data_IF_403895192887
#
_entry.id   IF_403895192887
#
_cell.length_a   1.000
_cell.length_b   1.000
_cell.length_c   1.000
_cell.angle_alpha   90.00
_cell.angle_beta   90.00
_cell.angle_gamma   90.00
#
_symmetry.space_group_name_H-M   'P 1'
#
loop_
_entity.id
_entity.type
_entity.pdbx_description
1 polymer ?
#
# COMPACT_ATOMS: atom_id res chain seq x y z
N UNK A 1 -11.24 5.07 -20.29
CA UNK A 1 -11.38 3.56 -19.81
C UNK A 1 -12.17 2.76 -20.25
N UNK A 2 -11.88 1.21 -20.41
CA UNK A 2 -12.76 0.31 -20.85
C UNK A 2 -14.42 0.29 -20.41
N UNK A 3 -15.18 -0.71 -21.25
CA UNK A 3 -16.57 -0.54 -21.09
C UNK A 3 -16.71 -2.10 -19.86
N UNK A 4 -15.51 -2.84 -19.99
CA UNK A 4 -15.12 -3.84 -19.19
C UNK A 4 -15.25 -3.37 -17.70
N UNK A 5 -14.22 -2.53 -17.33
CA UNK A 5 -14.00 -1.85 -16.03
C UNK A 5 -15.19 -1.57 -14.88
N UNK A 6 -15.77 -0.75 -16.03
CA UNK A 6 -17.19 -0.06 -15.60
C UNK A 6 -18.15 -0.94 -14.92
N UNK A 7 -18.86 -1.98 -15.90
CA UNK A 7 -19.36 -2.96 -16.27
C UNK A 7 -18.73 -4.06 -14.61
N UNK A 8 -17.92 -4.26 -14.64
CA UNK A 8 -17.46 -4.83 -13.23
C UNK A 8 -17.69 -4.26 -12.39
N UNK A 9 -17.14 -3.07 -12.10
CA UNK A 9 -17.71 -2.04 -10.74
C UNK A 9 -18.72 -1.89 -10.40
N UNK A 10 -19.49 -1.45 -11.70
CA UNK A 10 -20.90 -1.50 -11.34
C UNK A 10 -21.56 -2.68 -11.03
N UNK A 11 -21.39 -4.10 -11.29
CA UNK A 11 -22.12 -5.07 -11.33
C UNK A 11 -21.31 -5.51 -10.06
N UNK A 12 -20.39 -5.34 -9.47
CA UNK A 12 -19.73 -5.78 -8.29
C UNK A 12 -20.78 -4.76 -6.59
N UNK A 13 -20.92 -3.60 -7.26
CA UNK A 13 -21.18 -2.90 -6.42
C UNK A 13 -22.74 -2.98 -5.84
N UNK A 14 -23.26 -4.17 -6.42
CA UNK A 14 -24.82 -4.35 -6.09
C UNK A 14 -24.69 -5.60 -4.67
N UNK A 15 -25.15 -4.84 -3.45
CA UNK A 15 -25.46 -6.12 -2.27
C UNK A 15 -25.65 -7.49 -2.54
N UNK A 16 -26.44 -7.91 -3.42
CA UNK A 16 -26.71 -9.03 -3.82
C UNK A 16 -25.75 -10.48 -4.40
N UNK A 17 -25.19 -9.35 -5.06
CA UNK A 17 -23.58 -10.02 -5.72
C UNK A 17 -22.48 -10.52 -4.52
N UNK A 18 -22.14 -9.34 -3.98
CA UNK A 18 -21.26 -9.17 -2.41
C UNK A 18 -21.84 -10.11 -1.90
N UNK A 19 -23.27 -10.37 -1.67
CA UNK A 19 -23.39 -11.43 -0.57
C UNK A 19 -23.19 -12.49 -0.63
N UNK A 20 -23.45 -12.58 -2.42
CA UNK A 20 -23.25 -14.01 -2.95
C UNK A 20 -21.76 -14.62 -3.12
N UNK A 21 -20.99 -13.59 -3.51
CA UNK A 21 -19.06 -13.91 -3.20
C UNK A 21 -18.76 -14.41 -2.10
N UNK A 22 -19.47 -13.24 -1.08
CA UNK A 22 -18.84 -13.14 0.40
C UNK A 22 -18.97 -15.18 1.12
N UNK A 23 -20.32 -15.68 0.66
CA UNK A 23 -20.96 -16.74 1.08
C UNK A 23 -20.40 -17.54 0.07
N UNK A 24 -19.83 -17.48 -0.62
CA UNK A 24 -19.87 -18.84 -1.85
C UNK A 24 -18.54 -19.50 -1.71
N UNK A 25 -18.00 -20.27 -1.05
CA UNK A 25 -16.80 -21.24 -1.24
C UNK A 25 -16.09 -21.29 -2.44
N UNK A 26 -16.64 -21.51 -3.66
CA UNK A 26 -16.26 -21.25 -5.02
C UNK A 26 -15.01 -19.83 -5.28
N UNK A 27 -15.26 -18.46 -4.66
CA UNK A 27 -14.81 -17.28 -4.43
C UNK A 27 -13.37 -17.47 -3.70
N UNK A 28 -13.38 -18.41 -2.84
CA UNK A 28 -12.24 -18.40 -1.57
C UNK A 28 -11.01 -18.49 -2.33
N UNK A 29 -10.27 -19.74 -2.54
CA UNK A 29 -9.31 -19.97 -3.41
C UNK A 29 -8.84 -18.61 -4.10
N UNK A 30 -9.71 -17.84 -4.88
CA UNK A 30 -9.43 -17.09 -5.25
C UNK A 30 -9.11 -15.57 -5.05
N UNK A 31 -10.01 -15.00 -3.75
CA UNK A 31 -9.43 -13.89 -3.14
C UNK A 31 -8.75 -14.55 -1.98
N UNK A 32 -8.14 -15.56 -1.49
CA UNK A 32 -7.02 -15.81 -0.69
C UNK A 32 -5.39 -15.19 -1.06
N UNK A 33 -5.58 -15.27 -2.90
CA UNK A 33 -4.64 -15.03 -3.75
C UNK A 33 -4.29 -13.73 -3.46
N UNK A 34 -5.09 -12.59 -2.98
CA UNK A 34 -4.85 -11.67 -2.90
C UNK A 34 -5.12 -10.98 -1.76
N UNK A 35 -5.62 -11.49 -0.56
CA UNK A 35 -5.92 -11.50 0.64
C UNK A 35 -5.60 -12.34 1.65
N UNK A 36 -4.88 -12.42 2.91
CA UNK A 36 -4.16 -13.06 3.46
C UNK A 36 -5.22 -13.72 4.83
N UNK A 37 -6.26 -13.45 4.63
CA UNK A 37 -7.23 -13.83 5.85
C UNK A 37 -8.15 -12.89 6.01
N UNK A 38 -9.17 -13.17 6.79
CA UNK A 38 -10.24 -12.29 7.66
C UNK A 38 -9.87 -12.01 8.89
N UNK A 39 -8.68 -12.53 9.57
CA UNK A 39 -8.12 -12.29 11.38
C UNK A 39 -6.63 -11.92 10.89
N UNK A 40 -6.10 -10.90 11.70
CA UNK A 40 -4.91 -10.67 11.92
C UNK A 40 -4.20 -11.93 12.43
N UNK A 41 -4.39 -12.91 12.74
CA UNK A 41 -3.64 -14.22 13.07
C UNK A 41 -3.39 -14.89 11.67
N UNK A 42 -4.53 -14.99 11.33
CA UNK A 42 -4.41 -15.62 9.76
C UNK A 42 -3.05 -14.51 8.72
N UNK A 43 -3.78 -13.29 8.78
CA UNK A 43 -2.60 -12.65 8.07
C UNK A 43 -0.99 -12.85 8.60
N UNK A 44 -0.88 -12.48 9.76
CA UNK A 44 0.29 -12.85 10.06
C UNK A 44 1.11 -14.25 9.59
N UNK A 45 -0.13 -15.00 9.97
CA UNK A 45 0.94 -16.69 9.35
C UNK A 45 1.09 -16.56 8.31
N UNK A 46 0.11 -16.41 7.03
CA UNK A 46 0.61 -16.26 5.78
C UNK A 46 1.97 -15.39 5.32
N UNK A 47 2.12 -13.98 6.04
CA UNK A 47 3.40 -13.49 6.27
C UNK A 47 4.48 -13.62 6.65
N UNK A 48 4.19 -14.29 7.40
CA UNK A 48 5.49 -15.18 8.00
C UNK A 48 6.04 -15.67 7.23
N UNK A 49 5.37 -16.95 6.67
CA UNK A 49 5.81 -17.44 5.10
C UNK A 49 6.22 -16.99 4.28
N UNK A 50 5.77 -15.82 3.29
CA UNK A 50 6.09 -14.73 2.55
C UNK A 50 7.62 -14.25 2.65
N UNK A 51 7.96 -13.45 4.66
CA UNK A 51 9.19 -13.32 4.91
C UNK A 51 10.08 -14.50 4.62
N UNK A 52 9.83 -15.55 5.20
CA UNK A 52 10.79 -16.66 4.89
C UNK A 52 11.22 -16.77 3.33
N UNK A 53 10.32 -16.77 2.30
CA UNK A 53 11.30 -16.15 0.72
C UNK A 53 12.14 -15.49 0.53
N UNK A 54 11.81 -14.22 1.59
CA UNK A 54 12.90 -13.46 1.43
C UNK A 54 12.27 -11.54 1.06
N UNK A 55 11.07 -11.46 0.64
CA UNK A 55 10.41 -9.90 0.61
C UNK A 55 10.14 -9.78 2.38
N UNK A 56 9.82 -7.93 2.33
CA UNK A 56 9.24 -7.56 3.49
C UNK A 56 8.05 -7.34 3.46
N UNK A 57 7.44 -7.08 4.69
CA UNK A 57 5.27 -7.12 4.52
C UNK A 57 5.17 -5.72 4.96
N UNK A 58 4.44 -5.18 4.22
CA UNK A 58 3.21 -4.25 4.91
C UNK A 58 2.02 -4.68 5.08
N UNK A 59 1.20 -4.69 6.00
CA UNK A 59 0.15 -5.17 6.43
C UNK A 59 -1.03 -3.79 6.17
N UNK A 60 -1.96 -4.02 5.27
CA UNK A 60 -2.90 -3.25 5.09
C UNK A 60 -4.21 -3.92 5.82
N UNK A 61 -4.90 -3.08 6.93
CA UNK A 61 -6.25 -3.65 7.48
C UNK A 61 -7.55 -2.82 6.43
N UNK A 62 -8.17 -3.82 6.08
CA UNK A 62 -9.14 -3.73 4.77
C UNK A 62 -10.65 -2.49 5.75
N UNK A 63 -10.64 -1.69 5.44
CA UNK A 63 -11.64 -0.66 6.11
C UNK A 63 -12.26 0.40 5.37
N UNK A 64 -13.79 0.88 5.48
CA UNK A 64 -13.96 2.32 4.94
C UNK A 64 -13.10 3.28 5.80
N UNK A 65 -13.26 4.24 5.11
CA UNK A 65 -13.72 5.83 6.27
C UNK A 65 -14.30 5.66 7.68
N UNK A 66 -13.91 6.44 8.68
CA UNK A 66 -14.58 6.05 9.64
C UNK A 66 -15.43 6.87 9.64
N UNK A 67 -16.70 6.78 9.91
CA UNK A 67 -18.09 7.37 10.23
C UNK A 67 -18.43 8.49 11.30
N UNK A 68 -17.81 7.35 12.38
CA UNK A 68 -18.05 8.17 13.63
C UNK A 68 -16.51 8.86 14.25
N UNK A 69 -16.22 9.28 15.31
CA UNK A 69 -15.71 9.67 16.02
C UNK A 69 -14.75 7.86 16.67
N UNK A 70 -15.58 7.20 17.40
CA UNK A 70 -15.81 5.34 18.12
C UNK A 70 -15.25 4.61 17.01
N UNK A 71 -15.57 4.98 15.90
CA UNK A 71 -15.30 4.11 14.86
C UNK A 71 -13.76 4.44 14.56
N UNK A 72 -13.39 5.65 14.23
CA UNK A 72 -11.73 6.21 14.37
C UNK A 72 -10.97 5.53 15.46
N UNK A 73 -11.34 6.18 16.62
CA UNK A 73 -10.81 5.07 17.77
C UNK A 73 -10.73 3.83 17.36
N UNK A 74 -11.43 2.64 16.96
CA UNK A 74 -11.48 1.42 17.03
C UNK A 74 -10.54 0.85 16.36
N UNK A 75 -10.46 1.76 14.61
CA UNK A 75 -9.90 1.37 13.64
C UNK A 75 -8.00 1.75 14.26
N UNK A 76 -7.55 2.98 15.08
CA UNK A 76 -6.63 2.97 16.09
C UNK A 76 -6.32 2.13 16.95
N UNK A 77 -7.17 1.70 17.60
CA UNK A 77 -6.74 0.19 18.51
C UNK A 77 -6.08 -0.89 17.69
N UNK A 78 -7.32 -0.80 16.31
CA UNK A 78 -6.92 -2.11 15.65
C UNK A 78 -5.60 -2.24 15.06
N UNK A 79 -5.01 -0.92 14.59
CA UNK A 79 -3.55 -0.36 14.22
C UNK A 79 -2.46 -0.50 15.14
N UNK A 80 -3.00 -0.37 16.44
CA UNK A 80 -1.75 -0.83 17.53
C UNK A 80 -1.81 -2.47 17.94
N UNK A 81 -2.98 -2.87 18.37
CA UNK A 81 -2.74 -4.18 18.26
C UNK A 81 -2.02 -5.10 17.27
N UNK A 82 -2.05 -4.56 15.63
CA UNK A 82 -1.23 -5.12 14.38
C UNK A 82 0.03 -4.76 14.67
N UNK A 83 0.63 -3.49 15.27
CA UNK A 83 1.87 -3.51 15.61
C UNK A 83 2.34 -4.37 16.92
N UNK A 84 1.52 -4.59 17.73
CA UNK A 84 1.66 -5.59 18.79
C UNK A 84 2.12 -7.06 18.51
N UNK A 85 1.09 -7.07 17.95
CA UNK A 85 1.28 -8.82 17.16
C UNK A 85 2.22 -8.60 16.18
N UNK A 86 2.41 -7.84 15.18
CA UNK A 86 4.01 -8.05 14.65
C UNK A 86 5.14 -8.24 15.69
N UNK A 87 5.18 -7.41 16.67
CA UNK A 87 6.57 -7.32 17.29
C UNK A 87 6.41 -8.89 17.66
N UNK A 88 5.40 -9.58 18.66
CA UNK A 88 5.38 -10.89 18.80
C UNK A 88 5.95 -11.85 17.68
N UNK A 89 5.90 -11.69 16.68
CA UNK A 89 6.63 -12.58 15.18
C UNK A 89 8.12 -12.87 16.06
N UNK A 90 8.67 -13.64 15.58
CA UNK A 90 9.56 -14.83 15.68
C UNK A 90 10.78 -14.23 14.31
N UNK A 91 10.21 -13.85 13.67
CA UNK A 91 10.88 -13.50 12.38
C UNK A 91 11.12 -12.19 12.82
N UNK A 92 10.29 -11.26 13.34
CA UNK A 92 10.53 -9.72 13.65
C UNK A 92 11.60 -9.64 15.03
N UNK A 93 11.43 -10.04 15.87
CA UNK A 93 12.18 -10.52 16.79
C UNK A 93 13.63 -10.93 16.49
N UNK A 94 13.91 -11.73 15.73
CA UNK A 94 14.99 -12.20 15.77
C UNK A 94 16.01 -11.20 14.15
N UNK A 95 14.98 -10.49 13.72
CA UNK A 95 15.44 -9.09 13.03
C UNK A 95 15.83 -8.40 13.81
N UNK A 96 15.70 -7.58 14.83
CA UNK A 96 15.64 -6.85 15.81
C UNK A 96 16.79 -6.73 16.88
N UNK A 97 17.25 -8.10 16.73
CA UNK A 97 18.66 -8.35 17.66
C UNK A 97 19.86 -8.41 16.87
N UNK A 98 19.17 -8.01 15.66
CA UNK A 98 20.71 -7.98 14.26
C UNK A 98 20.50 -6.73 13.72
N UNK A 99 19.23 -5.92 13.73
CA UNK A 99 18.99 -4.48 13.24
C UNK A 99 19.55 -4.71 11.78
N UNK A 100 19.00 -5.68 10.98
CA UNK A 100 20.02 -5.74 9.56
C UNK A 100 18.84 -4.54 8.51
N UNK A 101 19.30 -3.90 8.34
CA UNK A 101 18.57 -2.88 7.32
C UNK A 101 16.67 -2.73 8.02
N UNK A 102 15.77 -2.44 7.05
CA UNK A 102 14.48 -1.85 7.24
C UNK A 102 13.92 -2.66 7.98
N UNK A 103 12.36 -2.69 8.92
CA UNK A 103 12.03 -3.43 9.42
C UNK A 103 11.15 -4.90 8.55
N UNK A 104 11.45 -5.67 9.02
CA UNK A 104 10.70 -6.87 8.25
C UNK A 104 9.23 -6.61 7.71
N UNK A 105 8.20 -6.47 9.06
CA UNK A 105 6.91 -5.85 8.63
C UNK A 105 6.36 -4.61 9.21
N UNK A 106 6.06 -4.05 8.33
CA UNK A 106 5.70 -2.60 8.97
C UNK A 106 3.96 -2.66 8.37
N UNK A 107 3.12 -1.62 9.00
CA UNK A 107 1.92 -1.57 8.72
C UNK A 107 1.47 -0.01 7.84
N UNK A 108 0.43 -0.17 6.92
CA UNK A 108 -0.25 0.73 5.65
C UNK A 108 -1.47 1.27 6.25
N UNK A 109 -1.64 2.61 6.59
CA UNK A 109 -2.76 2.91 7.62
C UNK A 109 -3.32 3.91 6.35
N UNK A 110 -5.01 4.23 6.54
CA UNK A 110 -5.44 5.60 6.02
C UNK A 110 -5.72 6.33 7.15
N UNK A 111 -5.71 7.55 6.93
CA UNK A 111 -6.05 8.75 7.59
C UNK A 111 -7.35 9.06 8.12
N UNK A 112 -8.60 8.73 7.01
CA UNK A 112 -9.73 9.11 6.90
C UNK A 112 -10.79 7.63 7.68
N UNK A 113 -9.48 6.67 8.22
CA UNK A 113 -9.73 5.71 9.08
C UNK A 113 -9.17 6.19 10.35
N UNK A 114 -8.39 6.68 11.11
CA UNK A 114 -8.11 7.80 12.08
C UNK A 114 -8.33 9.19 12.51
N UNK A 115 -9.92 9.26 11.44
CA UNK A 115 -10.69 9.66 11.96
C UNK A 115 -10.56 11.48 11.13
N UNK A 116 -9.94 11.83 9.79
CA UNK A 116 -9.71 12.38 8.52
C UNK A 116 -10.85 13.02 8.43
N UNK A 117 -12.04 13.21 8.22
CA UNK A 117 -13.42 13.83 8.12
C UNK A 117 -14.10 13.93 9.35
N UNK A 118 -13.80 13.72 10.78
CA UNK A 118 -14.17 14.10 11.92
C UNK A 118 -13.72 15.32 12.39
N UNK A 119 -12.22 15.60 11.54
CA UNK A 119 -11.62 16.57 11.79
C UNK A 119 -9.73 16.04 11.61
N UNK A 120 -9.27 17.36 11.03
CA UNK A 120 -7.78 17.11 10.96
C UNK A 120 -7.10 16.62 12.73
N UNK A 121 -7.45 17.71 13.49
CA UNK A 121 -6.64 17.81 14.96
C UNK A 121 -7.31 16.31 15.20
N UNK A 122 -8.43 16.09 15.21
CA UNK A 122 -8.77 14.14 16.12
C UNK A 122 -7.98 13.28 15.34
N UNK A 123 -7.74 13.54 14.32
CA UNK A 123 -6.92 12.51 13.22
C UNK A 123 -5.78 12.77 13.35
N UNK A 124 -5.18 13.99 13.66
CA UNK A 124 -3.65 13.78 13.89
C UNK A 124 -3.03 13.47 15.00
N UNK A 125 -4.39 13.77 16.33
CA UNK A 125 -4.47 13.12 17.29
C UNK A 125 -3.79 11.45 17.94
N UNK A 126 -5.13 10.84 16.65
CA UNK A 126 -5.26 9.62 16.65
C UNK A 126 -3.88 9.05 16.25
N UNK A 127 -3.71 9.22 15.29
CA UNK A 127 -2.44 8.95 14.16
C UNK A 127 -1.04 9.13 15.03
N UNK A 128 -0.92 10.11 15.64
CA UNK A 128 0.15 10.43 16.69
C UNK A 128 0.36 9.41 17.55
N UNK A 129 -0.52 9.03 18.38
CA UNK A 129 -0.24 7.70 19.08
C UNK A 129 -0.35 6.28 18.41
N UNK A 130 -0.75 5.76 17.39
CA UNK A 130 -0.46 4.79 16.43
C UNK A 130 1.19 5.24 16.36
N UNK A 131 1.72 6.23 15.77
CA UNK A 131 2.63 6.34 15.39
C UNK A 131 3.81 6.03 16.47
N UNK A 132 3.64 6.58 17.70
CA UNK A 132 4.45 7.04 19.09
C UNK A 132 4.36 4.63 19.84
N UNK A 133 2.86 4.22 19.31
CA UNK A 133 3.37 3.01 19.45
C UNK A 133 4.11 2.06 18.95
N UNK A 134 4.40 2.59 17.69
CA UNK A 134 5.55 1.98 16.19
C UNK A 134 6.96 2.39 16.86
N UNK A 135 7.35 3.64 17.24
CA UNK A 135 8.13 4.11 18.24
C UNK A 135 8.91 2.90 19.01
N UNK A 136 8.17 2.90 19.69
CA UNK A 136 8.13 2.07 21.23
C UNK A 136 8.95 0.12 20.49
N UNK A 137 7.92 0.08 19.45
CA UNK A 137 8.23 -1.28 18.83
C UNK A 137 9.35 -1.64 18.11
N UNK A 138 10.32 -0.53 17.57
CA UNK A 138 11.60 -0.11 16.46
C UNK A 138 10.53 -0.44 15.27
N UNK A 139 9.23 -0.04 15.05
CA UNK A 139 8.74 -0.42 13.95
C UNK A 139 7.99 1.06 12.89
N UNK A 140 7.52 0.21 11.91
CA UNK A 140 7.27 1.86 10.81
C UNK A 140 6.02 1.99 10.95
N UNK A 141 4.87 3.22 10.15
CA UNK A 141 4.00 3.84 9.77
C UNK A 141 4.30 4.04 8.75
N UNK A 142 2.93 3.42 7.64
CA UNK A 142 2.89 4.01 6.15
C UNK A 142 1.22 4.47 6.52
N UNK A 143 1.54 5.74 5.82
CA UNK A 143 0.03 6.29 5.67
C UNK A 143 -0.02 6.53 4.09
N UNK A 144 -1.28 5.61 3.88
CA UNK A 144 -1.78 5.35 2.78
C UNK A 144 -2.20 6.78 2.01
N UNK A 145 -1.75 7.42 0.88
CA UNK A 145 -2.53 8.02 0.02
C UNK A 145 -4.31 8.50 -0.43
N UNK A 146 -4.53 8.95 -0.10
CA UNK A 146 -6.09 8.67 -0.75
C UNK A 146 -6.72 9.31 -1.80
N UNK A 147 -8.12 10.01 -2.04
CA UNK A 147 -8.09 10.57 -2.88
C UNK A 147 -7.45 11.88 -3.23
N UNK A 148 -7.64 12.97 -4.11
CA UNK A 148 -7.29 14.29 -4.16
C UNK A 148 -7.71 15.04 -3.00
N UNK A 149 -8.94 14.76 -2.27
CA UNK A 149 -9.50 15.58 -1.50
C UNK A 149 -9.23 15.57 -0.28
N UNK A 150 -8.16 14.50 -0.08
CA UNK A 150 -7.95 14.26 0.95
C UNK A 150 -6.01 14.32 1.24
N UNK A 151 -5.40 14.71 0.27
CA UNK A 151 -4.02 15.42 -0.46
C UNK A 151 -3.26 15.76 0.50
N UNK A 152 -3.89 17.05 0.61
CA UNK A 152 -3.30 18.31 1.23
C UNK A 152 -3.12 18.30 2.96
N UNK A 153 -4.17 17.89 3.41
CA UNK A 153 -4.26 17.73 4.55
C UNK A 153 -3.66 16.46 5.10
N UNK A 154 -3.54 15.17 4.71
CA UNK A 154 -2.67 14.34 4.56
C UNK A 154 -1.28 14.37 4.79
N UNK A 155 -0.66 15.14 3.44
CA UNK A 155 0.91 15.88 3.43
C UNK A 155 0.81 16.67 4.78
N UNK A 156 0.04 17.57 5.00
CA UNK A 156 0.70 18.32 6.17
C UNK A 156 0.30 17.69 7.94
N UNK A 157 -0.45 17.25 8.19
CA UNK A 157 -0.46 16.07 9.19
C UNK A 157 0.68 15.21 8.71
N UNK A 158 1.28 14.31 8.01
CA UNK A 158 2.28 13.32 7.94
C UNK A 158 3.50 14.18 8.08
N UNK A 159 3.76 15.24 7.77
CA UNK A 159 4.90 16.51 7.93
C UNK A 159 5.16 16.92 9.21
N UNK A 160 4.15 17.33 9.87
CA UNK A 160 4.44 17.46 11.10
C UNK A 160 4.44 16.29 12.37
N UNK A 161 3.99 15.24 11.52
CA UNK A 161 3.71 14.45 13.23
C UNK A 161 5.59 13.77 12.92
N UNK A 162 6.16 13.61 11.70
CA UNK A 162 7.56 12.69 11.01
C UNK A 162 8.36 13.90 11.82
N UNK A 163 7.98 15.37 11.94
CA UNK A 163 9.27 16.32 12.71
C UNK A 163 9.85 15.75 13.98
N UNK A 164 8.59 15.00 14.69
CA UNK A 164 8.46 14.67 16.18
C UNK A 164 8.76 13.16 16.57
N UNK A 165 8.29 12.55 15.34
CA UNK A 165 7.84 11.29 15.51
C UNK A 165 8.20 10.65 14.00
N UNK A 166 9.77 10.20 13.54
CA UNK A 166 10.23 9.84 12.26
C UNK A 166 9.41 8.79 11.87
N UNK A 167 9.31 7.61 12.88
CA UNK A 167 8.82 6.32 12.45
C UNK A 167 7.77 6.05 10.95
N UNK A 168 7.68 6.93 11.06
CA UNK A 168 6.07 7.79 9.55
C UNK A 168 6.84 7.99 8.27
N UNK A 169 5.40 7.72 7.40
CA UNK A 169 5.80 8.15 5.90
C UNK A 169 5.05 8.14 5.38
N UNK A 170 4.69 9.33 4.23
CA UNK A 170 3.54 8.78 2.83
C UNK A 170 3.28 8.09 1.83
N UNK A 171 2.70 7.96 1.42
CA UNK A 171 2.36 8.11 -0.59
C UNK A 171 2.45 8.87 -1.17
N UNK A 172 3.17 9.33 -2.24
CA UNK A 172 2.62 10.04 -2.96
C UNK A 172 1.93 9.90 -4.76
N UNK A 173 1.33 10.12 -5.64
CA UNK A 173 0.56 9.56 -6.58
C UNK A 173 1.24 10.22 -7.71
N UNK A 174 1.40 9.86 -8.82
CA UNK A 174 2.15 10.33 -10.09
C UNK A 174 1.16 10.99 -11.32
N UNK A 175 0.10 10.61 -10.75
CA UNK A 175 -0.69 11.05 -11.70
C UNK A 175 -1.23 12.18 -11.27
N UNK A 176 -1.24 13.23 -9.87
CA UNK A 176 -1.81 14.68 -9.74
C UNK A 176 -0.58 15.31 -10.21
N UNK A 177 -1.61 16.47 -10.56
CA UNK A 177 -0.79 17.74 -10.96
C UNK A 177 0.20 18.45 -10.21
N UNK A 178 -0.02 18.21 -8.71
CA UNK A 178 0.52 18.96 -7.73
C UNK A 178 1.97 17.93 -7.21
N UNK A 179 1.85 16.94 -7.42
CA UNK A 179 3.27 15.94 -7.07
C UNK A 179 4.66 16.09 -7.48
N UNK A 180 4.67 17.02 -8.13
CA UNK A 180 5.97 17.23 -8.32
C UNK A 180 6.83 18.19 -7.15
N UNK A 181 5.48 18.84 -6.11
CA UNK A 181 6.12 19.90 -5.28
C UNK A 181 6.11 19.19 -4.16
N UNK A 182 5.05 17.92 -4.11
CA UNK A 182 5.02 17.16 -3.14
C UNK A 182 6.47 16.20 -2.72
N UNK A 183 6.65 15.55 -4.02
CA UNK A 183 7.80 15.26 -4.14
C UNK A 183 9.35 16.06 -3.28
N UNK A 184 9.33 17.28 -3.46
CA UNK A 184 10.58 17.72 -3.56
C UNK A 184 10.44 18.35 -1.64
N UNK A 185 9.06 18.56 -1.54
CA UNK A 185 8.91 18.55 -0.02
C UNK A 185 9.27 17.35 0.91
N UNK A 186 8.72 15.86 0.10
CA UNK A 186 9.41 15.06 0.80
C UNK A 186 10.76 14.59 1.07
N UNK A 187 11.34 14.64 -0.01
CA UNK A 187 12.88 14.73 -0.19
C UNK A 187 13.74 15.89 0.70
N UNK A 188 13.05 17.36 1.13
CA UNK A 188 13.48 17.60 1.44
C UNK A 188 13.83 17.98 3.26
N UNK A 189 12.41 17.36 3.46
CA UNK A 189 11.73 16.79 4.98
C UNK A 189 12.52 15.31 5.46
N UNK A 190 13.54 14.31 4.46
CA UNK A 190 13.45 13.46 4.35
C UNK A 190 12.60 12.26 5.10
N UNK A 191 11.41 12.57 4.34
CA UNK A 191 10.37 11.40 4.69
C UNK A 191 10.21 10.48 3.88
N UNK A 192 10.38 9.13 4.60
CA UNK A 192 10.08 8.03 4.02
C UNK A 192 9.29 7.95 2.86
N UNK A 193 9.02 7.57 1.72
CA UNK A 193 7.87 8.25 0.84
C UNK A 193 7.68 6.75 -0.03
N UNK A 194 6.40 6.46 -0.46
CA UNK A 194 6.19 5.25 -1.54
C UNK A 194 5.70 6.19 -2.60
N UNK A 195 6.07 5.57 -3.74
CA UNK A 195 5.38 6.79 -4.71
C UNK A 195 4.43 5.72 -5.89
N UNK A 196 3.31 5.64 -6.09
CA UNK A 196 2.18 4.88 -6.87
C UNK A 196 2.07 5.68 -8.17
N UNK A 197 1.61 5.15 -9.18
CA UNK A 197 0.71 6.32 -10.01
C UNK A 197 -0.83 6.83 -9.98
N UNK A 198 -1.47 6.05 -9.00
CA UNK A 198 -2.81 7.04 -8.52
C UNK A 198 -3.55 5.40 -8.57
N UNK A 199 -5.04 5.54 -7.35
CA UNK A 199 -5.44 4.08 -7.38
C UNK A 199 -7.51 4.98 -7.37
N UNK A 200 -7.09 6.26 -7.58
CA UNK A 200 -8.75 6.91 -7.60
C UNK A 200 -8.85 7.40 -8.94
N UNK A 201 -10.22 7.54 -9.10
CA UNK A 201 -10.95 8.51 -10.37
C UNK A 201 -10.65 9.91 -10.48
N UNK A 202 -10.17 10.48 -10.67
CA UNK A 202 -9.85 11.91 -10.37
C UNK A 202 -10.00 12.65 -11.34
N UNK A 203 -10.47 13.90 -11.46
CA UNK A 203 -11.16 14.50 -12.54
C UNK A 203 -10.01 15.24 -13.60
N UNK A 204 -9.80 15.97 -14.54
CA UNK A 204 -8.68 16.29 -15.35
C UNK A 204 -8.34 17.34 -14.88
N UNK A 205 -9.19 18.51 -13.80
CA UNK A 205 -8.29 19.54 -13.40
C UNK A 205 -7.00 18.99 -12.41
N UNK A 206 -7.31 18.00 -11.78
CA UNK A 206 -6.32 17.76 -10.61
C UNK A 206 -5.57 16.68 -10.98
N UNK A 207 -5.75 15.92 -11.85
CA UNK A 207 -4.73 14.87 -12.35
C UNK A 207 -4.41 14.35 -13.62
N UNK A 208 -3.56 14.14 -14.01
CA UNK A 208 -3.29 13.56 -15.55
C UNK A 208 -4.12 12.35 -15.91
N UNK A 209 -4.87 12.61 -17.11
CA UNK A 209 -5.82 10.96 -17.66
C UNK A 209 -4.84 10.18 -18.88
N UNK A 210 -4.23 11.10 -19.30
CA UNK A 210 -2.90 10.28 -20.23
C UNK A 210 -2.41 9.61 -19.20
N UNK A 211 -2.49 7.91 -19.97
CA UNK A 211 -1.83 7.10 -19.52
C UNK A 211 -0.49 7.25 -19.46
N UNK A 212 0.08 7.31 -21.13
CA UNK A 212 1.79 8.05 -21.06
C UNK A 212 2.53 8.96 -20.31
N UNK A 213 1.51 9.80 -20.02
CA UNK A 213 1.56 10.96 -18.96
C UNK A 213 1.96 10.66 -17.94
N UNK A 214 0.95 9.67 -17.45
CA UNK A 214 1.18 9.07 -15.92
C UNK A 214 2.77 8.50 -15.78
N UNK A 215 2.86 7.55 -16.13
CA UNK A 215 3.86 7.00 -16.97
C UNK A 215 5.14 7.24 -16.82
N UNK A 216 5.28 8.86 -17.52
CA UNK A 216 6.42 9.82 -17.88
C UNK A 216 6.40 10.34 -16.50
N UNK A 217 5.38 10.59 -15.78
CA UNK A 217 5.56 11.30 -14.35
C UNK A 217 6.46 10.31 -13.38
N UNK A 218 5.61 9.47 -13.47
CA UNK A 218 5.54 8.45 -12.56
C UNK A 218 7.57 7.87 -12.52
N UNK A 219 8.29 7.60 -13.61
CA UNK A 219 9.30 7.77 -14.01
C UNK A 219 10.42 8.55 -13.24
N UNK A 220 9.90 9.86 -14.13
CA UNK A 220 10.78 11.09 -13.43
C UNK A 220 10.73 11.03 -11.73
N UNK A 221 10.02 11.35 -11.25
CA UNK A 221 9.78 11.55 -10.02
C UNK A 221 10.11 10.29 -9.34
N UNK A 222 10.04 8.83 -9.77
CA UNK A 222 11.11 8.06 -9.23
C UNK A 222 12.49 8.18 -9.24
N UNK A 223 13.24 8.65 -10.39
CA UNK A 223 14.45 8.77 -10.10
C UNK A 223 14.86 9.54 -9.87
N UNK A 224 14.26 11.22 -9.01
CA UNK A 224 14.52 11.50 -8.03
C UNK A 224 14.70 11.58 -6.90
N UNK A 225 13.44 10.69 -6.22
CA UNK A 225 13.48 9.61 -4.97
C UNK A 225 15.09 8.63 -5.45
N UNK A 226 15.27 8.18 -6.12
CA UNK A 226 16.07 7.35 -6.37
C UNK A 226 17.52 8.20 -6.09
N UNK A 227 17.81 9.13 -6.22
CA UNK A 227 19.07 10.26 -6.22
C UNK A 227 19.10 11.01 -4.82
N UNK A 228 18.00 11.39 -4.44
CA UNK A 228 17.93 11.87 -2.96
C UNK A 228 16.91 11.89 -2.11
N UNK A 229 16.23 10.81 -2.14
CA UNK A 229 14.99 10.54 -1.54
C UNK A 229 15.39 9.65 -0.22
N UNK A 230 14.56 9.75 1.08
CA UNK A 230 15.06 8.93 2.17
C UNK A 230 14.94 7.60 2.36
N UNK A 231 14.88 6.29 1.65
CA UNK A 231 14.42 5.36 1.66
C UNK A 231 13.24 5.16 0.88
N UNK A 232 13.39 5.70 -0.19
CA UNK A 232 11.88 5.51 -1.35
C UNK A 232 11.35 3.84 -1.45
N UNK A 233 10.34 4.32 -1.42
CA UNK A 233 9.29 2.56 -2.02
C UNK A 233 8.67 2.63 -3.02
N UNK A 234 9.80 2.39 -4.65
CA UNK A 234 9.19 2.25 -5.74
C UNK A 234 7.49 1.11 -6.06
N UNK A 235 6.68 1.80 -5.53
CA UNK A 235 5.46 0.67 -5.86
C UNK A 235 4.74 0.67 -7.18
N UNK A 236 4.77 0.19 -7.90
CA UNK A 236 4.39 -0.79 -9.37
C UNK A 236 4.42 -1.80 -9.57
N UNK A 237 4.07 -2.50 -10.03
CA UNK A 237 3.83 -3.99 -11.24
C UNK A 237 3.91 -3.86 -12.50
N UNK A 238 4.58 -2.37 -12.76
CA UNK A 238 4.69 -1.95 -14.48
C UNK A 238 6.04 -2.39 -14.92
N UNK A 239 6.30 -3.77 -15.69
CA UNK A 239 7.84 -4.28 -15.89
C UNK A 239 8.54 -3.71 -16.78
N UNK A 240 7.50 -2.27 -17.58
CA UNK A 240 8.46 -1.85 -18.16
C UNK A 240 9.29 -0.55 -17.32
N UNK A 241 8.02 0.02 -16.92
CA UNK A 241 9.21 1.25 -15.36
C UNK A 241 10.25 0.25 -14.72
N UNK A 242 9.88 -0.85 -13.84
CA UNK A 242 10.61 -1.79 -13.12
C UNK A 242 12.37 -1.58 -13.85
N UNK A 243 11.86 -2.05 -15.46
CA UNK A 243 13.32 -2.25 -16.07
C UNK A 243 13.86 -1.39 -16.32
N UNK A 244 13.29 0.15 -16.28
CA UNK A 244 13.92 1.43 -16.95
C UNK A 244 14.45 1.78 -15.21
N UNK A 245 14.07 1.04 -14.23
CA UNK A 245 14.35 2.13 -13.33
C UNK A 245 15.30 1.20 -12.70
N UNK A 246 16.19 -0.08 -12.94
CA UNK A 246 16.51 -0.82 -12.40
C UNK A 246 17.90 -0.46 -13.29
N UNK A 247 17.99 -0.71 -14.76
CA UNK A 247 18.85 0.50 -15.80
C UNK A 247 19.58 1.81 -15.21
N UNK A 248 18.51 2.67 -14.68
CA UNK A 248 18.72 4.10 -14.13
C UNK A 248 19.84 4.04 -12.84
N UNK A 249 19.60 2.62 -12.11
CA UNK A 249 20.29 2.31 -10.55
C UNK A 249 21.39 1.78 -11.18
N UNK A 250 21.89 0.99 -11.87
CA UNK A 250 22.71 0.94 -12.74
C UNK A 250 23.64 1.70 -12.62
N UNK A 251 23.26 2.36 -13.89
CA UNK A 251 24.13 3.62 -14.48
C UNK A 251 24.45 4.62 -13.55
N UNK A 252 24.03 4.73 -12.22
CA UNK A 252 24.01 5.87 -11.43
C UNK A 252 24.61 4.97 -10.62
N UNK A 253 25.20 3.93 -10.21
CA UNK A 253 25.95 3.47 -8.87
C UNK A 253 24.84 3.86 -7.57
N UNK A 254 23.39 3.54 -8.01
CA UNK A 254 22.91 3.81 -7.04
C UNK A 254 23.00 2.82 -5.95
N UNK A 255 23.23 2.49 -4.65
CA UNK A 255 22.91 1.24 -3.91
C UNK A 255 21.72 0.71 -3.41
N UNK A 256 21.40 -0.86 -3.94
CA UNK A 256 20.15 -1.74 -3.94
C UNK A 256 19.92 -1.57 -2.08
N UNK A 257 20.47 -1.39 -1.45
CA UNK A 257 19.66 -1.27 0.20
C UNK A 257 19.33 0.06 0.20
N UNK A 258 19.49 1.45 -0.58
CA UNK A 258 18.96 2.28 -0.36
C UNK A 258 17.39 2.33 -0.89
N UNK A 259 17.10 2.21 -1.04
CA UNK A 259 15.49 1.84 -1.40
C UNK A 259 14.89 0.60 -1.50
N UNK A 260 13.17 0.76 -2.04
CA UNK A 260 12.34 -0.89 -2.35
C UNK A 260 12.15 -0.91 -2.91
N UNK A 261 11.00 -2.22 -3.86
CA UNK A 261 10.38 -2.33 -4.94
C UNK A 261 9.12 -2.72 -3.91
N UNK A 262 8.12 -2.30 -4.08
CA UNK A 262 6.72 -2.63 -3.45
C UNK A 262 5.75 -3.26 -4.54
N UNK A 263 5.04 -4.89 -4.48
CA UNK A 263 4.11 -5.24 -4.99
C UNK A 263 3.30 -5.55 -4.57
N UNK A 264 1.81 -5.70 -4.63
CA UNK A 264 0.53 -6.00 -3.87
C UNK A 264 0.82 -7.61 -3.87
N UNK A 265 0.22 -8.38 -3.00
CA UNK A 265 -0.07 -9.74 -2.89
C UNK A 265 -0.74 -10.42 -3.79
N UNK A 266 -0.41 -11.53 -4.41
CA UNK A 266 -1.18 -12.33 -5.36
C UNK A 266 -1.07 -11.71 -7.01
N UNK A 267 -0.08 -10.49 -7.12
CA UNK A 267 0.14 -9.96 -8.22
C UNK A 267 1.90 -9.81 -8.77
N UNK A 268 2.11 -10.40 -10.16
CA UNK A 268 3.63 -10.75 -10.17
C UNK A 268 4.65 -11.40 -9.24
N UNK A 269 3.99 -12.19 -8.82
CA UNK A 269 5.08 -13.33 -8.07
C UNK A 269 6.33 -13.67 -8.90
N UNK A 270 5.87 -13.87 -10.30
CA UNK A 270 7.09 -13.98 -11.25
C UNK A 270 8.21 -13.02 -10.74
N UNK A 271 7.88 -11.71 -10.94
CA UNK A 271 8.70 -10.36 -10.24
C UNK A 271 8.54 -10.25 -9.23
N UNK A 272 8.27 -10.42 -8.31
CA UNK A 272 8.55 -10.25 -6.96
C UNK A 272 9.72 -11.35 -6.23
N UNK A 273 9.64 -12.67 -6.98
CA UNK A 273 11.23 -13.21 -6.58
C UNK A 273 12.51 -12.93 -7.47
N UNK A 274 11.95 -12.54 -9.10
CA UNK A 274 13.10 -12.11 -9.53
C UNK A 274 13.77 -11.32 -8.41
N UNK A 275 13.46 -10.38 -8.28
CA UNK A 275 13.77 -8.95 -7.63
C UNK A 275 14.27 -8.79 -6.24
N UNK A 276 13.82 -9.83 -5.53
CA UNK A 276 14.74 -10.37 -4.41
C UNK A 276 16.03 -11.21 -4.81
N UNK A 277 15.60 -12.16 -5.71
CA UNK A 277 17.17 -12.82 -6.08
C UNK A 277 18.46 -12.16 -7.06
N UNK A 278 17.77 -10.97 -7.62
CA UNK A 278 18.65 -9.31 -8.28
C UNK A 278 19.44 -8.65 -6.70
N UNK A 279 18.88 -9.65 -5.49
CA UNK A 279 19.47 -8.73 -4.15
C UNK A 279 18.82 -7.48 -3.97
N UNK A 280 17.52 -6.95 -4.77
CA UNK A 280 16.73 -5.60 -4.62
C UNK A 280 15.96 -6.00 -3.14
N UNK A 281 16.02 -5.07 -2.19
CA UNK A 281 14.92 -4.81 -1.36
C UNK A 281 13.37 -4.80 -2.13
N UNK A 282 12.41 -5.93 -1.26
CA UNK A 282 10.72 -6.36 -1.85
C UNK A 282 10.08 -5.90 -0.91
N UNK A 283 8.88 -4.91 -0.75
CA UNK A 283 7.95 -5.23 0.21
C UNK A 283 6.77 -5.97 -0.86
N UNK A 284 5.81 -6.47 0.17
CA UNK A 284 4.53 -6.76 0.01
C UNK A 284 3.55 -6.75 0.51
N UNK A 285 2.90 -5.90 -0.19
CA UNK A 285 1.68 -4.98 0.53
C UNK A 285 0.38 -6.19 0.69
N UNK A 286 -0.08 -6.31 2.34
CA UNK A 286 -0.84 -7.56 2.11
C UNK A 286 -1.93 -7.22 2.95
N UNK A 287 -3.24 -7.07 2.23
CA UNK A 287 -3.94 -6.33 3.30
C UNK A 287 -5.16 -7.77 3.70
N UNK A 288 -5.67 -7.64 4.73
CA UNK A 288 -6.60 -8.64 5.43
C UNK A 288 -7.60 -8.15 6.15
N UNK A 289 -8.26 -8.45 6.51
CA UNK A 289 -9.72 -8.66 6.99
C UNK A 289 -10.77 -8.36 6.28
N UNK A 290 -11.94 -8.48 6.93
CA UNK A 290 -13.40 -8.72 6.55
C UNK A 290 -14.04 -7.56 5.48
N UNK A 291 -13.60 -6.50 4.86
CA UNK A 291 -14.17 -5.74 4.26
C UNK A 291 -13.35 -5.85 2.68
N UNK A 292 -12.97 -7.21 2.50
CA UNK A 292 -12.08 -7.56 1.02
C UNK A 292 -12.80 -6.88 -0.03
N UNK A 293 -14.15 -7.05 -0.12
CA UNK A 293 -14.77 -7.50 -1.24
C UNK A 293 -14.52 -6.11 -2.16
N UNK A 294 -14.50 -4.75 -1.89
CA UNK A 294 -14.76 -3.49 -2.68
C UNK A 294 -12.98 -3.48 -3.06
N UNK A 295 -11.99 -4.12 -2.23
CA UNK A 295 -10.48 -4.05 -2.24
C UNK A 295 -10.52 -5.39 -3.53
N UNK A 296 -10.73 -6.40 -3.61
CA UNK A 296 -10.81 -7.69 -4.67
C UNK A 296 -11.70 -7.19 -5.65
N UNK A 297 -12.49 -6.26 -5.59
CA UNK A 297 -13.19 -6.19 -7.27
C UNK A 297 -12.42 -5.06 -7.96
N UNK A 298 -11.82 -4.56 -7.52
CA UNK A 298 -10.95 -3.25 -7.82
C UNK A 298 -9.66 -3.67 -8.69
N UNK A 299 -9.12 -5.00 -7.92
CA UNK A 299 -8.24 -6.07 -8.36
C UNK A 299 -8.10 -6.30 -9.45
N UNK A 300 -10.03 -7.33 -9.90
CA UNK A 300 -10.00 -7.78 -10.47
C UNK A 300 -10.29 -7.01 -12.09
N UNK A 301 -11.33 -5.79 -11.66
CA UNK A 301 -11.31 -4.47 -12.86
C UNK A 301 -9.56 -4.51 -13.48
N UNK A 302 -8.85 -4.26 -12.36
CA UNK A 302 -7.06 -3.87 -12.87
C UNK A 302 -6.82 -4.63 -14.18
N UNK A 303 -7.44 -6.23 -14.34
CA UNK A 303 -7.05 -7.03 -15.24
C UNK A 303 -8.04 -7.93 -16.16
N UNK A 304 -8.25 -7.94 -17.48
CA UNK A 304 -9.21 -8.29 -18.16
C UNK A 304 -9.18 -10.32 -17.82
N UNK A 305 -7.82 -10.31 -17.49
CA UNK A 305 -7.48 -11.64 -17.82
C UNK A 305 -8.27 -12.40 -16.73
N UNK A 306 -7.89 -12.01 -15.31
CA UNK A 306 -9.00 -12.06 -14.06
C UNK A 306 -10.40 -12.63 -14.37
N UNK A 307 -10.68 -11.27 -15.20
CA UNK A 307 -12.38 -11.02 -15.19
C UNK A 307 -12.31 -12.70 -16.09
N UNK A 308 -11.83 -12.64 -16.96
CA UNK A 308 -12.43 -13.64 -17.75
C UNK A 308 -12.34 -15.24 -17.00
N UNK A 309 -11.21 -15.10 -16.22
CA UNK A 309 -11.28 -16.43 -15.36
C UNK A 309 -12.22 -17.00 -14.58
N UNK A 310 -13.06 -15.54 -14.18
CA UNK A 310 -14.25 -15.74 -13.03
C UNK A 310 -15.26 -15.96 -14.12
N UNK A 311 -15.61 -15.33 -15.10
CA UNK A 311 -16.65 -15.82 -16.10
C UNK A 311 -16.34 -17.19 -16.86
N UNK A 312 -15.12 -18.05 -16.78
CA UNK A 312 -15.39 -19.11 -17.15
C UNK A 312 -15.24 -20.39 -16.54
N UNK A 313 -15.04 -19.90 -14.92
CA UNK A 313 -15.81 -20.33 -13.35
C UNK A 313 -16.96 -20.39 -13.34
N UNK A 314 -17.44 -19.27 -13.68
CA UNK A 314 -19.22 -18.98 -13.36
C UNK A 314 -20.12 -19.92 -14.50
N UNK A 315 -19.27 -20.17 -15.86
CA UNK A 315 -20.15 -20.98 -17.03
C UNK A 315 -19.81 -21.92 -16.81
N UNK A 316 -18.85 -22.87 -16.12
CA UNK A 316 -18.62 -24.54 -15.50
C UNK A 316 -19.95 -24.84 -14.54
N UNK A 317 -21.11 -25.16 -14.90
CA UNK A 317 -21.97 -26.04 -14.30
C UNK A 317 -21.29 -27.18 -13.71
#
# INVERSE_FOLDING_TARGET
MSLARNFVLKTSSLKPVESLVKKSFLFRPLVSRFIAGDTLEQAITETEQILSAGPRITLDYLGENAHSESEALASCQMYAQMLDRIDQSDKVRAWRTNHSGTEPMNISIKLTQCGLDQGSDFAEANYRKVVERAVELDNFVRIDMESSDYTERTVDIVTRVHQELPNTGTVLQSYLHRNDDDVDLMIEKRIRTRLVKGAYLEPAAVAYQDKAKVDEQYVAQAKRFLDKGTYPAIATQDEKIILELKKYVESNNIDKSGFEFQMLLGIRRDLQSSLVAEGYNVRIYVPYGDQWYPYFTRRLAERPANAFFILKNLLKK
#
